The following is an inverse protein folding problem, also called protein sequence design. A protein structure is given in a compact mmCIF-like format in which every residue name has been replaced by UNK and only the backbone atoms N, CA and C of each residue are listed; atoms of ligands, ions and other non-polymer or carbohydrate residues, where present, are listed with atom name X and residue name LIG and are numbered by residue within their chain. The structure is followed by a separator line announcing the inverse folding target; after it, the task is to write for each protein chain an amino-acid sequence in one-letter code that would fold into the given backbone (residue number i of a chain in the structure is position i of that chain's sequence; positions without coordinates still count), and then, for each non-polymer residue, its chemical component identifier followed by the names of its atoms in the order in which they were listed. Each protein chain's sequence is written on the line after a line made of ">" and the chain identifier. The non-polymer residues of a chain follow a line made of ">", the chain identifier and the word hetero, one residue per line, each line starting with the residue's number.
data_IF_372682994392
#
_entry.id   IF_372682994392
#
_cell.length_a   1.000
_cell.length_b   1.000
_cell.length_c   1.000
_cell.angle_alpha   90.00
_cell.angle_beta   90.00
_cell.angle_gamma   90.00
#
_symmetry.space_group_name_H-M   'P 1'
#
loop_
_entity.id
_entity.type
_entity.pdbx_description
1 polymer ?
#
# COMPACT_ATOMS: atom_id res chain seq x y z
N UNK A 1 4.05 -18.49 6.58
CA UNK A 1 5.41 -17.97 6.44
C UNK A 1 6.03 -17.40 7.37
N UNK A 2 6.80 -18.38 8.45
CA UNK A 2 7.64 -18.00 9.09
C UNK A 2 8.48 -17.47 8.74
N UNK A 3 8.67 -15.65 9.35
CA UNK A 3 9.78 -14.54 8.59
C UNK A 3 10.87 -14.88 9.50
N UNK A 4 11.51 -16.42 9.60
CA UNK A 4 12.57 -17.06 10.11
C UNK A 4 13.49 -16.89 8.16
N UNK A 5 14.50 -16.07 8.81
CA UNK A 5 15.92 -16.63 8.13
C UNK A 5 15.74 -17.80 6.52
N UNK A 6 16.26 -18.22 5.90
CA UNK A 6 15.71 -20.09 5.46
C UNK A 6 16.63 -20.76 6.27
N UNK A 7 17.12 -22.03 6.68
CA UNK A 7 17.93 -23.02 6.96
C UNK A 7 19.00 -23.41 5.82
N UNK A 8 19.43 -23.75 6.75
CA UNK A 8 20.80 -24.01 5.58
C UNK A 8 20.54 -25.19 4.86
N UNK A 9 19.45 -26.00 4.68
CA UNK A 9 18.88 -26.81 4.28
C UNK A 9 18.12 -26.36 3.11
N UNK A 10 17.64 -25.22 3.56
CA UNK A 10 16.60 -24.79 2.28
C UNK A 10 17.39 -23.70 1.75
N UNK A 11 18.20 -23.43 2.05
CA UNK A 11 19.48 -22.70 0.88
C UNK A 11 20.12 -23.54 0.32
N UNK A 12 20.30 -24.98 0.79
CA UNK A 12 21.23 -26.05 -0.58
C UNK A 12 19.98 -26.40 -1.66
N UNK A 13 18.32 -26.19 -0.78
CA UNK A 13 17.38 -26.76 -2.27
C UNK A 13 17.04 -25.40 -3.26
N UNK A 14 18.01 -24.23 -2.69
CA UNK A 14 17.27 -23.27 -4.24
C UNK A 14 18.30 -23.83 -5.58
N UNK A 15 17.59 -23.22 -6.30
CA UNK A 15 18.25 -22.90 -7.78
C UNK A 15 19.97 -22.11 -7.76
N UNK A 16 21.27 -22.74 -8.68
CA UNK A 16 22.38 -21.88 -8.70
C UNK A 16 21.70 -20.09 -8.50
N UNK A 17 22.76 -19.43 -7.60
CA UNK A 17 22.41 -17.70 -8.33
C UNK A 17 23.00 -17.52 -9.09
N UNK A 18 22.34 -16.58 -9.82
CA UNK A 18 22.70 -15.48 -10.61
C UNK A 18 23.07 -14.13 -10.44
N UNK A 19 24.34 -14.32 -10.19
CA UNK A 19 25.15 -12.69 -9.69
C UNK A 19 25.21 -12.14 -10.85
N UNK A 20 25.37 -12.57 -12.50
CA UNK A 20 26.19 -11.61 -12.99
C UNK A 20 25.12 -10.99 -13.90
N UNK A 21 23.66 -11.73 -13.89
CA UNK A 21 22.13 -11.06 -14.45
C UNK A 21 21.22 -11.38 -13.95
N UNK A 22 20.66 -11.13 -13.01
CA UNK A 22 19.97 -11.97 -12.37
C UNK A 22 18.69 -11.02 -12.55
N UNK A 23 17.41 -12.47 -12.54
CA UNK A 23 16.26 -11.86 -13.30
C UNK A 23 15.37 -11.20 -12.21
N UNK A 24 14.84 -9.92 -12.20
CA UNK A 24 14.13 -9.31 -11.48
C UNK A 24 12.92 -8.38 -11.89
N UNK A 25 12.32 -8.19 -10.90
CA UNK A 25 10.75 -7.61 -10.99
C UNK A 25 10.31 -6.30 -11.16
N UNK A 26 11.95 -5.52 -11.38
CA UNK A 26 11.76 -4.51 -11.44
C UNK A 26 10.98 -3.52 -12.88
N UNK A 27 11.25 -4.13 -14.11
CA UNK A 27 10.42 -3.64 -14.96
C UNK A 27 9.24 -4.02 -15.21
N UNK A 28 8.69 -4.95 -14.76
CA UNK A 28 7.38 -5.53 -14.26
C UNK A 28 6.56 -3.84 -13.48
N UNK A 29 7.51 -3.41 -12.45
CA UNK A 29 7.05 -2.71 -11.18
C UNK A 29 7.02 -1.29 -11.55
N UNK A 30 8.26 -0.72 -12.73
CA UNK A 30 7.96 0.34 -13.41
C UNK A 30 7.33 0.29 -14.31
N UNK A 31 6.76 -0.65 -14.51
CA UNK A 31 5.14 -0.87 -15.83
C UNK A 31 4.15 -0.80 -15.56
N UNK A 32 4.15 -0.71 -14.19
CA UNK A 32 2.65 -0.57 -13.49
C UNK A 32 2.67 0.77 -12.58
N UNK A 33 3.94 1.17 -12.11
CA UNK A 33 3.75 2.03 -10.77
C UNK A 33 3.55 3.58 -11.46
N UNK A 34 4.11 3.80 -12.77
CA UNK A 34 4.53 4.62 -13.42
C UNK A 34 3.09 4.92 -14.18
N UNK A 35 2.56 4.38 -14.93
CA UNK A 35 1.14 4.41 -15.54
C UNK A 35 -0.02 5.36 -14.47
N UNK A 36 0.62 4.45 -13.05
CA UNK A 36 -0.63 4.64 -12.42
C UNK A 36 -0.52 6.20 -11.90
N UNK A 37 0.49 6.48 -11.59
CA UNK A 37 1.39 7.56 -10.69
C UNK A 37 1.04 9.00 -11.96
N UNK A 38 0.87 9.09 -13.06
CA UNK A 38 0.32 9.93 -14.59
C UNK A 38 -1.00 9.67 -14.15
N UNK A 39 -1.88 8.34 -13.79
CA UNK A 39 -3.47 8.89 -13.87
C UNK A 39 -3.51 9.49 -12.75
N UNK A 40 -2.85 9.28 -11.27
CA UNK A 40 -3.16 9.71 -9.90
C UNK A 40 -2.62 11.66 -10.24
N UNK A 41 -1.56 11.81 -11.05
CA UNK A 41 -1.41 13.69 -11.50
C UNK A 41 -2.76 13.93 -12.20
N UNK A 42 -3.48 13.23 -13.53
CA UNK A 42 -4.12 13.48 -14.56
C UNK A 42 -5.33 13.82 -13.68
N UNK A 43 -5.76 12.94 -12.83
CA UNK A 43 -7.55 13.08 -12.09
C UNK A 43 -7.39 14.26 -10.63
N UNK A 44 -6.41 14.17 -10.41
CA UNK A 44 -5.67 15.59 -9.21
C UNK A 44 -5.95 17.28 -10.34
N UNK A 45 -5.22 17.22 -11.01
CA UNK A 45 -4.83 18.09 -11.56
C UNK A 45 -6.44 18.76 -12.21
N UNK A 46 -6.92 17.35 -12.80
CA UNK A 46 -8.28 18.01 -13.27
C UNK A 46 -9.28 18.38 -12.39
N UNK A 47 -8.95 17.86 -11.02
CA UNK A 47 -9.70 17.71 -9.66
C UNK A 47 -9.99 19.50 -9.69
N UNK A 48 -8.08 20.32 -9.42
CA UNK A 48 -7.91 21.13 -9.01
C UNK A 48 -8.49 22.35 -10.18
N UNK A 49 -8.54 21.92 -11.68
CA UNK A 49 -8.77 22.54 -12.40
C UNK A 49 -10.56 22.76 -11.99
N UNK A 50 -11.33 22.20 -11.60
CA UNK A 50 -12.52 22.12 -11.59
C UNK A 50 -13.14 22.67 -10.36
N UNK A 51 -12.21 22.95 -9.09
CA UNK A 51 -12.61 23.48 -8.30
C UNK A 51 -12.29 24.92 -8.23
N UNK A 52 -10.87 25.49 -8.88
CA UNK A 52 -10.32 25.98 -8.71
C UNK A 52 -11.34 27.86 -10.57
N UNK A 53 -11.53 26.68 -10.94
CA UNK A 53 -11.66 27.83 -12.49
C UNK A 53 -13.31 27.08 -12.55
N UNK A 54 -13.76 26.46 -12.46
CA UNK A 54 -15.17 25.94 -12.41
C UNK A 54 -16.16 26.48 -11.17
N UNK A 55 -15.87 25.80 -10.26
CA UNK A 55 -16.60 25.93 -8.52
C UNK A 55 -16.47 26.82 -8.06
N UNK A 56 -14.60 27.41 -8.13
CA UNK A 56 -14.49 28.65 -7.12
C UNK A 56 -14.38 28.58 -5.95
N UNK A 57 -14.35 27.58 -5.63
CA UNK A 57 -14.69 26.84 -4.18
C UNK A 57 -13.33 26.07 -3.80
N UNK A 58 -12.12 27.15 -3.55
CA UNK A 58 -11.44 26.56 -3.02
C UNK A 58 -11.31 26.28 -1.39
N UNK A 59 -11.16 24.92 -0.88
CA UNK A 59 -11.31 24.95 0.97
C UNK A 59 -9.79 24.65 0.92
N UNK A 60 -9.64 24.73 2.63
CA UNK A 60 -8.36 24.01 3.49
C UNK A 60 -8.64 22.38 3.26
N UNK A 61 -9.02 21.55 2.58
CA UNK A 61 -9.90 20.16 2.02
C UNK A 61 -8.64 20.40 0.84
N UNK A 62 -8.83 21.07 -0.36
CA UNK A 62 -7.79 21.19 -1.12
C UNK A 62 -6.97 20.77 -0.69
N UNK A 63 -5.69 21.38 -0.29
CA UNK A 63 -4.86 21.86 0.57
C UNK A 63 -4.20 20.63 0.73
N UNK A 64 -5.13 20.04 2.14
CA UNK A 64 -5.00 18.38 2.37
C UNK A 64 -4.46 17.00 1.13
N UNK A 65 -5.70 17.07 0.31
CA UNK A 65 -6.19 16.61 -1.13
C UNK A 65 -4.13 16.19 -1.54
N UNK A 66 -4.01 17.71 -2.29
CA UNK A 66 -2.61 17.99 -2.84
C UNK A 66 -1.50 17.86 -1.74
N UNK A 67 -1.75 17.90 -0.59
CA UNK A 67 -0.31 17.40 0.18
C UNK A 67 -0.23 15.83 -0.18
N UNK A 68 -1.25 15.35 0.11
CA UNK A 68 -1.71 13.88 -0.26
C UNK A 68 -1.23 13.13 -1.46
N UNK A 69 -1.60 14.05 -2.12
CA UNK A 69 -0.99 13.55 -3.71
C UNK A 69 0.31 13.76 -3.94
N UNK A 70 0.91 14.61 -3.83
CA UNK A 70 2.89 15.22 -3.37
C UNK A 70 3.38 13.55 -2.83
N UNK A 71 2.75 13.41 -1.59
CA UNK A 71 3.49 12.52 -0.84
C UNK A 71 2.98 11.44 -1.29
N UNK A 72 2.35 10.84 -1.52
CA UNK A 72 1.90 9.44 -2.86
C UNK A 72 2.78 9.53 -4.14
N UNK A 73 2.63 10.41 -4.65
CA UNK A 73 3.90 10.28 -5.82
C UNK A 73 5.56 10.43 -5.06
N UNK A 74 6.13 10.67 -4.28
CA UNK A 74 6.67 10.38 -3.33
C UNK A 74 7.02 9.11 -2.80
N UNK A 75 6.21 8.52 -2.59
CA UNK A 75 6.26 7.16 -1.98
C UNK A 75 6.43 6.43 -3.58
N UNK A 76 5.39 6.52 -4.38
CA UNK A 76 6.14 5.56 -5.75
C UNK A 76 7.33 5.79 -6.03
N UNK A 77 7.90 7.06 -6.42
CA UNK A 77 9.33 7.36 -6.15
C UNK A 77 10.38 6.38 -5.63
N UNK A 78 9.59 6.78 -4.34
CA UNK A 78 10.62 5.53 -3.59
C UNK A 78 10.89 4.54 -3.59
N UNK A 79 9.18 3.58 -4.06
CA UNK A 79 9.52 2.33 -4.38
C UNK A 79 10.28 2.11 -5.66
N UNK A 80 9.93 2.89 -6.64
CA UNK A 80 10.94 2.98 -7.79
C UNK A 80 12.55 2.67 -7.34
N UNK A 81 13.07 3.58 -6.43
CA UNK A 81 14.11 3.84 -5.95
C UNK A 81 14.71 2.36 -5.57
N UNK A 82 13.42 1.52 -4.45
CA UNK A 82 14.08 0.86 -3.35
C UNK A 82 14.25 -0.58 -4.57
N UNK A 83 13.85 -0.67 -5.71
CA UNK A 83 14.37 -1.44 -6.69
C UNK A 83 15.34 -1.25 -7.81
N UNK A 84 16.42 -0.14 -7.59
CA UNK A 84 17.84 0.20 -8.03
C UNK A 84 18.46 -1.48 -7.61
N UNK A 85 19.74 -1.71 -7.76
CA UNK A 85 20.86 -2.44 -8.02
C UNK A 85 21.39 -2.62 -6.95
N UNK A 86 21.20 -1.20 -6.01
CA UNK A 86 21.97 -1.07 -5.01
C UNK A 86 21.18 -1.78 -3.77
N UNK A 87 19.81 -1.61 -3.78
CA UNK A 87 18.89 -1.84 -2.64
C UNK A 87 18.60 -3.16 -2.26
N UNK A 88 18.53 -4.04 -3.94
CA UNK A 88 18.20 -5.17 -4.75
C UNK A 88 16.91 -5.54 -3.88
N UNK A 89 15.93 -5.02 -4.05
CA UNK A 89 14.51 -4.89 -3.76
C UNK A 89 13.96 -5.66 -4.84
N UNK A 90 12.87 -7.22 -5.23
CA UNK A 90 13.10 -7.39 -5.80
C UNK A 90 13.82 -8.48 -7.09
N UNK A 91 14.81 -8.52 -6.41
CA UNK A 91 15.35 -10.03 -6.79
C UNK A 91 15.06 -10.80 -5.79
N UNK A 92 15.19 -12.22 -6.67
CA UNK A 92 15.04 -13.68 -5.78
C UNK A 92 16.18 -13.09 -4.68
N UNK A 93 16.05 -14.57 -3.75
CA UNK A 93 16.52 -14.24 -2.38
C UNK A 93 17.77 -15.08 -2.38
N UNK A 94 18.10 -16.06 -3.20
CA UNK A 94 19.55 -16.90 -4.04
C UNK A 94 20.21 -15.85 -4.82
N UNK A 95 19.82 -15.11 -5.55
CA UNK A 95 20.64 -14.07 -6.55
C UNK A 95 21.08 -12.92 -5.45
N UNK A 96 21.14 -13.12 -4.31
CA UNK A 96 21.32 -11.83 -3.22
C UNK A 96 23.01 -12.72 -2.45
N UNK A 97 23.87 -12.19 -3.06
CA UNK A 97 25.25 -12.55 -2.31
C UNK A 97 25.38 -12.22 -0.50
N UNK A 98 25.54 -13.32 0.32
CA UNK A 98 24.82 -14.14 1.30
C UNK A 98 25.37 -12.59 2.47
N UNK A 99 26.86 -11.57 2.05
CA UNK A 99 27.53 -11.25 2.83
C UNK A 99 26.61 -9.78 2.98
N UNK A 100 25.88 -9.67 1.60
CA UNK A 100 24.80 -7.99 1.54
C UNK A 100 23.26 -8.96 2.47
N UNK A 101 23.09 -9.94 2.13
CA UNK A 101 22.03 -10.52 2.43
C UNK A 101 21.83 -10.30 4.32
N UNK A 102 23.51 -10.59 5.03
CA UNK A 102 23.32 -10.51 6.52
C UNK A 102 23.52 -9.00 6.73
N UNK A 103 24.33 -7.97 5.84
CA UNK A 103 24.86 -6.62 6.24
C UNK A 103 23.46 -5.45 5.87
N UNK A 104 22.17 -5.73 4.77
CA UNK A 104 21.32 -4.93 4.10
C UNK A 104 20.75 -4.81 5.15
N UNK A 105 20.66 -4.37 6.70
CA UNK A 105 19.72 -3.92 6.78
C UNK A 105 18.96 -2.42 6.10
N UNK A 106 19.38 -1.98 5.42
CA UNK A 106 18.72 -0.97 4.67
C UNK A 106 17.86 -1.29 3.42
N UNK A 107 17.89 -2.08 3.10
CA UNK A 107 16.47 -2.77 2.35
C UNK A 107 15.34 -2.82 3.23
N UNK A 108 15.64 -3.41 4.11
CA UNK A 108 14.38 -3.69 5.13
C UNK A 108 13.95 -2.79 5.59
N UNK A 109 14.52 -1.80 6.32
CA UNK A 109 14.35 -0.14 6.65
C UNK A 109 13.68 0.82 5.20
N UNK A 110 13.98 0.80 3.96
CA UNK A 110 13.81 1.15 3.36
C UNK A 110 12.32 0.71 2.79
N UNK A 111 11.80 -0.71 2.88
CA UNK A 111 10.69 -1.30 2.74
C UNK A 111 9.54 -1.00 4.17
N UNK A 112 9.92 -0.96 5.01
CA UNK A 112 9.04 -0.61 6.32
C UNK A 112 8.97 0.95 6.10
N UNK A 113 9.84 1.97 5.40
CA UNK A 113 9.53 3.14 5.57
C UNK A 113 8.45 3.49 4.67
N UNK A 114 8.69 2.56 3.25
CA UNK A 114 7.66 2.63 2.48
C UNK A 114 5.97 2.00 2.40
N UNK A 115 6.01 1.26 3.89
CA UNK A 115 4.30 0.91 4.24
C UNK A 115 3.98 1.62 4.81
N UNK A 116 4.38 2.74 5.80
CA UNK A 116 4.31 3.64 7.00
C UNK A 116 3.74 4.69 6.21
N UNK A 117 4.76 5.47 4.91
CA UNK A 117 4.16 6.25 4.77
C UNK A 117 2.96 5.99 3.76
N UNK A 118 2.56 5.11 2.49
CA UNK A 118 1.65 4.57 2.26
C UNK A 118 0.36 4.18 3.00
N UNK A 119 0.59 3.88 4.25
CA UNK A 119 -0.51 4.11 5.38
C UNK A 119 -1.28 5.54 5.50
N UNK A 120 0.35 6.25 5.87
CA UNK A 120 -0.05 7.69 5.98
C UNK A 120 -1.10 8.23 5.24
N UNK A 121 -0.60 8.32 3.89
CA UNK A 121 -1.20 8.76 2.24
C UNK A 121 -2.95 8.14 2.44
N UNK A 122 -2.96 7.10 2.37
CA UNK A 122 -4.15 6.23 2.44
C UNK A 122 -5.21 7.15 3.82
N UNK A 123 -4.81 7.61 4.97
CA UNK A 123 -4.99 8.17 5.93
C UNK A 123 -5.98 9.42 5.56
N UNK A 124 -4.59 10.14 5.05
CA UNK A 124 -4.71 12.05 4.59
C UNK A 124 -5.74 11.99 3.12
N UNK A 125 -6.19 11.32 2.21
CA UNK A 125 -7.02 11.36 1.22
C UNK A 125 -8.35 10.94 1.98
N UNK A 126 -8.42 9.73 2.75
CA UNK A 126 -9.37 9.60 3.18
C UNK A 126 -10.25 10.50 4.14
N UNK A 127 -9.16 11.29 5.38
CA UNK A 127 -9.51 12.84 5.69
C UNK A 127 -9.61 13.95 4.49
N UNK A 128 -8.78 14.02 3.54
CA UNK A 128 -9.39 14.77 2.23
C UNK A 128 -10.88 14.97 2.23
N UNK A 129 -11.01 13.25 1.73
CA UNK A 129 -12.09 13.14 0.81
C UNK A 129 -13.22 13.39 1.84
N UNK A 130 -13.26 13.11 2.99
CA UNK A 130 -14.29 13.50 4.25
C UNK A 130 -14.67 14.64 4.29
N UNK A 131 -13.70 15.66 4.15
CA UNK A 131 -13.61 17.42 4.69
C UNK A 131 -14.38 17.75 3.20
N UNK A 132 -14.13 17.29 1.63
CA UNK A 132 -14.40 17.97 0.78
C UNK A 132 -16.63 17.30 0.53
N UNK A 133 -16.49 16.21 0.82
CA UNK A 133 -18.26 15.77 1.20
C UNK A 133 -18.59 16.42 2.49
N UNK A 134 -18.26 16.78 3.32
CA UNK A 134 -18.55 17.49 4.81
C UNK A 134 -19.30 18.94 3.75
N UNK A 135 -20.37 19.19 4.02
CA UNK A 135 -21.06 20.42 3.53
C UNK A 135 -20.30 21.72 4.12
N UNK A 136 -19.86 23.01 4.78
CA UNK A 136 -19.72 24.13 5.02
C UNK A 136 -21.26 24.35 6.37
N UNK A 137 -21.86 23.38 6.76
CA UNK A 137 -22.48 22.82 7.95
C UNK A 137 -22.16 22.80 8.69
N UNK A 138 -20.40 21.67 8.96
CA UNK A 138 -20.04 21.12 10.30
C UNK A 138 -19.44 22.46 10.80
N UNK A 139 -18.37 23.81 10.31
CA UNK A 139 -17.94 24.42 11.06
C UNK A 139 -19.25 26.22 11.54
N UNK A 140 -20.54 25.86 10.64
CA UNK A 140 -21.52 26.45 11.01
C UNK A 140 -22.90 25.96 11.25
N UNK A 141 -22.64 24.84 12.44
CA UNK A 141 -23.35 23.85 12.87
C UNK A 141 -24.61 24.38 13.35
N UNK A 142 -24.35 25.84 13.63
CA UNK A 142 -25.70 26.58 14.59
C UNK A 142 -26.33 27.26 13.40
N UNK A 143 -25.97 27.14 11.99
CA UNK A 143 -26.39 28.25 11.35
C UNK A 143 -27.35 27.66 9.84
N UNK A 144 -27.14 25.77 10.50
CA UNK A 144 -27.49 25.22 8.71
C UNK A 144 -27.94 23.97 9.99
N UNK A 145 -28.39 24.08 10.85
CA UNK A 145 -28.95 22.68 12.30
C UNK A 145 -30.88 22.17 11.54
N UNK A 146 -31.69 23.10 10.69
CA UNK A 146 -32.36 22.80 10.20
C UNK A 146 -32.57 22.24 8.39
N UNK A 147 -31.12 22.65 7.37
CA UNK A 147 -31.36 22.42 5.46
C UNK A 147 -30.79 21.27 5.60
N UNK A 148 -29.78 20.99 6.89
CA UNK A 148 -28.54 19.68 6.02
C UNK A 148 -28.99 18.55 6.15
N UNK A 149 -28.56 17.90 4.64
CA UNK A 149 -29.08 16.54 4.36
C UNK A 149 -28.33 15.29 4.81
N UNK A 150 -28.78 14.90 5.92
CA UNK A 150 -27.29 14.07 6.74
C UNK A 150 -26.42 12.98 5.89
N UNK A 151 -25.34 13.52 5.96
CA UNK A 151 -24.39 12.71 5.43
C UNK A 151 -24.72 11.27 6.37
N UNK A 152 -24.79 10.30 6.06
CA UNK A 152 -24.84 8.96 6.69
C UNK A 152 -23.47 8.64 7.36
N UNK A 153 -23.30 8.95 8.31
CA UNK A 153 -21.77 9.06 8.74
C UNK A 153 -21.26 7.54 8.88
N UNK A 154 -22.30 6.38 9.30
CA UNK A 154 -22.37 5.15 9.66
C UNK A 154 -21.84 4.60 7.85
N UNK A 155 -22.90 4.85 7.03
CA UNK A 155 -22.22 4.15 5.60
C UNK A 155 -20.96 4.90 5.32
N UNK A 156 -20.10 6.06 5.69
CA UNK A 156 -18.94 6.10 5.69
C UNK A 156 -18.00 4.78 6.22
N UNK A 157 -17.98 4.82 7.68
CA UNK A 157 -17.98 4.50 8.58
C UNK A 157 -17.47 2.85 8.03
N UNK A 158 -18.80 2.58 7.90
CA UNK A 158 -19.15 1.13 7.34
C UNK A 158 -17.91 0.65 6.06
N UNK A 159 -18.05 1.63 5.14
CA UNK A 159 -17.52 1.41 3.44
C UNK A 159 -15.94 1.32 4.02
N UNK A 160 -15.33 2.47 5.38
CA UNK A 160 -14.05 2.37 5.29
C UNK A 160 -13.73 0.66 6.07
N UNK A 161 -14.25 0.97 6.90
CA UNK A 161 -14.00 -0.51 7.92
C UNK A 161 -14.35 -1.72 6.58
N UNK A 162 -15.41 -1.92 6.02
CA UNK A 162 -15.06 -3.04 5.25
C UNK A 162 -14.11 -2.92 3.74
N UNK A 163 -12.93 -1.35 3.93
CA UNK A 163 -12.09 -1.36 2.93
C UNK A 163 -11.13 -1.85 3.51
N UNK A 164 -10.74 -1.62 4.58
CA UNK A 164 -9.99 -1.93 5.39
C UNK A 164 -9.42 -3.77 5.86
N UNK A 165 -10.88 -3.93 6.03
CA UNK A 165 -11.13 -5.30 6.36
C UNK A 165 -11.39 -6.80 5.09
N UNK A 166 -11.61 -6.09 4.14
CA UNK A 166 -11.12 -6.72 2.36
C UNK A 166 -10.21 -6.21 2.25
N UNK A 167 -9.25 -5.66 2.41
CA UNK A 167 -7.44 -5.45 2.43
C UNK A 167 -6.86 -6.33 3.35
N UNK A 168 -7.29 -6.99 4.33
CA UNK A 168 -6.85 -8.07 5.49
C UNK A 168 -7.02 -8.94 4.64
N UNK A 169 -8.55 -9.05 4.36
CA UNK A 169 -9.02 -10.69 3.82
C UNK A 169 -8.18 -11.10 2.19
N UNK A 170 -7.96 -9.62 2.00
CA UNK A 170 -6.91 -9.94 0.13
C UNK A 170 -5.56 -10.82 1.23
N UNK A 171 -4.58 -10.14 1.52
CA UNK A 171 -3.82 -9.98 2.58
C UNK A 171 -3.73 -11.59 3.13
N UNK A 172 -5.07 -11.92 3.57
CA UNK A 172 -4.89 -13.87 4.03
C UNK A 172 -5.10 -14.43 3.20
N UNK A 173 -5.64 -14.52 2.07
CA UNK A 173 -5.49 -15.06 1.08
C UNK A 173 -4.80 -15.17 -0.38
N UNK A 174 -4.14 -14.32 -0.09
CA UNK A 174 -2.56 -13.95 -1.17
C UNK A 174 -2.11 -15.04 -0.42
N UNK A 175 -1.29 -15.75 0.35
CA UNK A 175 -0.52 -17.15 0.80
C UNK A 175 -1.14 -18.12 0.64
N UNK A 176 -2.49 -18.06 0.90
CA UNK A 176 -3.92 -19.35 0.27
C UNK A 176 -3.37 -19.80 -0.65
N UNK A 177 -3.32 -19.12 -1.87
CA UNK A 177 -3.48 -19.43 -3.24
C UNK A 177 -2.08 -20.22 -3.70
N UNK A 178 -0.65 -19.39 -3.17
CA UNK A 178 0.50 -20.39 -3.17
C UNK A 178 0.47 -21.75 -2.50
N UNK A 179 -0.42 -22.05 -1.54
CA UNK A 179 -0.21 -23.01 -0.41
C UNK A 179 -1.50 -23.95 -1.12
N UNK A 180 -2.09 -23.64 -2.21
CA UNK A 180 -3.17 -24.39 -2.85
C UNK A 180 -2.15 -25.53 -3.80
N UNK A 181 -1.30 -24.96 -4.25
CA UNK A 181 -0.13 -25.47 -5.41
C UNK A 181 0.85 -25.99 -4.70
N UNK A 182 1.03 -26.43 -3.26
CA UNK A 182 1.76 -27.54 -3.14
C UNK A 182 1.01 -28.56 -1.99
N UNK A 183 1.68 -29.66 -2.00
CA UNK A 183 1.56 -30.74 -1.62
C UNK A 183 1.84 -30.85 -0.08
N UNK A 184 1.02 -30.18 0.72
CA UNK A 184 1.04 -29.54 2.36
C UNK A 184 -0.32 -31.03 3.46
N UNK A 185 0.49 -31.11 3.64
CA UNK A 185 -0.29 -32.49 5.01
C UNK A 185 -1.39 -31.26 5.51
N UNK A 186 -2.71 -32.13 5.65
CA UNK A 186 -3.77 -31.33 6.05
C UNK A 186 -4.03 -30.63 7.47
N UNK A 187 -3.22 -31.20 8.45
CA UNK A 187 -3.32 -30.51 10.06
C UNK A 187 -2.45 -29.32 9.48
N UNK A 188 -1.05 -29.14 8.76
CA UNK A 188 -0.62 -28.26 8.67
C UNK A 188 -1.07 -26.84 8.16
N UNK A 189 -1.61 -27.29 7.11
CA UNK A 189 -2.57 -26.83 6.55
C UNK A 189 -3.69 -25.63 7.45
N UNK A 190 -4.28 -26.21 8.13
CA UNK A 190 -5.07 -25.63 9.16
C UNK A 190 -4.46 -24.75 10.22
N UNK A 191 -3.33 -25.55 10.78
CA UNK A 191 -2.84 -24.58 12.34
C UNK A 191 -2.21 -23.74 11.63
N UNK A 192 -1.50 -23.41 10.31
CA UNK A 192 -1.61 -22.51 9.31
C UNK A 192 -3.12 -21.64 9.13
N UNK A 193 -3.56 -21.52 8.37
CA UNK A 193 -4.67 -20.82 8.98
C UNK A 193 -5.38 -20.55 9.82
N UNK A 194 -5.69 -21.21 11.04
CA UNK A 194 -6.10 -20.48 12.52
C UNK A 194 -4.64 -19.24 13.12
N UNK A 195 -3.53 -19.89 12.83
CA UNK A 195 -2.65 -18.65 13.15
C UNK A 195 -2.58 -17.53 12.70
N UNK A 196 -2.61 -17.37 10.85
CA UNK A 196 -2.81 -16.12 10.20
C UNK A 196 -4.03 -15.72 10.92
N UNK A 197 -5.80 -16.35 10.88
CA UNK A 197 -6.73 -15.55 11.11
C UNK A 197 -6.68 -15.19 12.66
N UNK A 198 -6.05 -15.68 13.78
CA UNK A 198 -5.41 -14.83 15.27
C UNK A 198 -5.09 -13.65 15.53
N UNK A 199 -4.14 -13.14 14.58
CA UNK A 199 -3.16 -11.91 14.10
C UNK A 199 -4.47 -10.97 13.59
N UNK A 200 -5.43 -10.88 13.84
CA UNK A 200 -6.68 -9.94 13.25
C UNK A 200 -7.49 -9.56 14.34
N UNK A 201 -7.85 -9.93 15.07
CA UNK A 201 -8.31 -9.69 16.33
C UNK A 201 -7.38 -8.49 17.13
#
# INVERSE_FOLDING_TARGET
>A
MTSRFPTAAEFASFPPPNYANPTTLRPLAIGVITPMTVLVVAFMSCRIYSRTVLTKTLGWDDGIMLLAAITSVGNNIMVIISMLPQYRMGHHLWDIPPQLLYGSMKAAQMGMSTQLLFTAIITLMKVAILLTYLPSTYWNIFKYIGRAKCLNIKAIYYFHSGQNTFSDFLIFLWPAKDLLNVKVSLRQRVTLTCMFSLGVM
#
